data_IF_330588566632
#
_entry.id   IF_330588566632
#
_cell.length_a   1.000
_cell.length_b   1.000
_cell.length_c   1.000
_cell.angle_alpha   90.00
_cell.angle_beta   90.00
_cell.angle_gamma   90.00
#
_symmetry.space_group_name_H-M   'P 1'
#
loop_
_entity.id
_entity.type
_entity.pdbx_description
1 polymer ?
#
# COMPACT_ATOMS: atom_id res chain seq x y z
N UNK A 1 -39.52 -13.54 4.85
CA UNK A 1 -38.86 -13.51 5.80
C UNK A 1 -37.72 -13.41 5.36
N UNK A 2 -36.96 -13.95 4.05
CA UNK A 2 -35.45 -13.70 3.26
C UNK A 2 -34.98 -12.35 3.42
N UNK A 3 -35.62 -10.84 3.31
CA UNK A 3 -35.16 -9.78 3.85
C UNK A 3 -34.35 -9.60 5.03
N UNK A 4 -34.47 -9.95 6.14
CA UNK A 4 -34.25 -10.20 7.44
C UNK A 4 -32.78 -10.88 7.41
N UNK A 5 -32.67 -11.92 6.79
CA UNK A 5 -31.01 -11.85 6.84
C UNK A 5 -29.87 -12.06 5.94
N UNK A 6 -30.50 -10.98 4.50
CA UNK A 6 -29.53 -9.86 4.01
C UNK A 6 -28.40 -9.00 4.30
N UNK A 7 -29.34 -8.65 5.64
CA UNK A 7 -28.58 -7.68 6.20
C UNK A 7 -28.06 -7.76 7.41
N UNK A 8 -28.24 -9.00 7.85
CA UNK A 8 -26.94 -9.64 9.29
C UNK A 8 -25.65 -10.15 8.83
N UNK A 9 -25.57 -10.94 7.67
CA UNK A 9 -24.07 -11.00 6.85
C UNK A 9 -23.34 -9.38 6.71
N UNK A 10 -23.45 -8.30 7.08
CA UNK A 10 -23.18 -7.20 7.14
C UNK A 10 -22.37 -6.41 8.23
N UNK A 11 -21.87 -7.71 9.06
CA UNK A 11 -21.38 -7.08 10.36
C UNK A 11 -19.99 -7.57 9.63
N UNK A 12 -19.52 -6.30 9.53
CA UNK A 12 -17.68 -6.09 8.92
C UNK A 12 -16.64 -7.18 9.19
N UNK A 13 -16.48 -8.11 8.35
CA UNK A 13 -15.83 -9.06 9.16
C UNK A 13 -14.42 -8.17 9.37
N UNK A 14 -13.98 -8.81 10.59
CA UNK A 14 -12.93 -7.91 11.27
C UNK A 14 -11.80 -8.10 9.83
N UNK A 15 -11.11 -7.31 9.52
CA UNK A 15 -9.64 -7.45 8.67
C UNK A 15 -9.05 -8.56 9.26
N UNK A 16 -8.51 -9.71 8.01
CA UNK A 16 -7.66 -10.35 8.02
C UNK A 16 -6.44 -9.77 8.70
N UNK A 17 -5.59 -9.18 8.14
CA UNK A 17 -5.01 -8.34 8.82
C UNK A 17 -5.06 -7.37 9.80
N UNK A 18 -3.98 -7.48 11.50
CA UNK A 18 -4.96 -6.55 12.15
C UNK A 18 -4.45 -4.90 11.85
N UNK A 19 -3.01 -5.10 11.21
CA UNK A 19 -2.21 -3.61 10.97
C UNK A 19 -2.22 -3.65 9.83
N UNK A 20 -2.67 -2.45 9.04
CA UNK A 20 -0.75 -2.25 8.29
C UNK A 20 0.61 -3.08 7.94
N UNK A 21 0.95 -2.66 8.96
CA UNK A 21 2.41 -3.63 9.11
C UNK A 21 2.37 -4.67 8.83
N UNK A 22 1.30 -5.74 8.96
CA UNK A 22 0.79 -7.08 8.95
C UNK A 22 0.85 -7.39 7.49
N UNK A 23 -0.16 -6.84 6.82
CA UNK A 23 -0.51 -6.80 5.44
C UNK A 23 0.68 -6.33 4.65
N UNK A 24 1.63 -5.45 4.73
CA UNK A 24 2.66 -4.93 4.06
C UNK A 24 4.31 -6.31 4.45
N UNK A 25 3.67 -6.87 5.31
CA UNK A 25 4.79 -7.73 5.85
C UNK A 25 4.55 -8.94 4.82
N UNK A 26 3.39 -9.31 4.79
CA UNK A 26 2.80 -10.82 4.70
C UNK A 26 2.46 -10.76 3.42
N UNK A 27 1.70 -9.57 2.53
CA UNK A 27 1.32 -9.52 1.23
C UNK A 27 2.25 -8.98 0.46
N UNK A 28 2.82 -7.49 0.72
CA UNK A 28 3.91 -6.82 0.11
C UNK A 28 4.98 -7.59 -0.25
N UNK A 29 5.84 -7.02 1.11
CA UNK A 29 7.18 -7.77 1.06
C UNK A 29 7.17 -9.16 -0.02
N UNK A 30 6.65 -10.18 0.52
CA UNK A 30 6.98 -11.49 -0.32
C UNK A 30 6.76 -11.49 -2.05
N UNK A 31 6.37 -10.72 -1.89
CA UNK A 31 4.90 -10.76 -3.16
C UNK A 31 5.89 -9.83 -4.66
N UNK A 32 6.64 -8.53 -3.97
CA UNK A 32 6.91 -7.69 -4.75
C UNK A 32 8.37 -7.51 -4.86
N UNK A 33 9.07 -8.57 -5.47
CA UNK A 33 9.87 -9.09 -5.89
C UNK A 33 11.25 -8.10 -6.80
N UNK A 34 11.23 -6.79 -6.21
CA UNK A 34 12.78 -6.00 -7.14
C UNK A 34 13.76 -6.02 -6.69
N UNK A 35 14.81 -5.30 -7.59
CA UNK A 35 16.10 -4.97 -6.92
C UNK A 35 16.00 -3.48 -6.61
N UNK A 36 16.20 -3.16 -5.92
CA UNK A 36 16.36 -1.83 -5.08
C UNK A 36 17.31 -1.24 -4.38
N UNK A 37 18.51 -2.10 -4.95
CA UNK A 37 19.60 -1.42 -4.70
C UNK A 37 20.02 -0.03 -5.44
N UNK A 38 21.17 0.28 -4.73
CA UNK A 38 21.90 1.28 -5.78
C UNK A 38 22.45 1.27 -7.03
N UNK A 39 21.91 2.10 -8.23
CA UNK A 39 21.64 1.81 -9.48
C UNK A 39 20.89 1.72 -10.01
N UNK A 40 20.06 1.05 -9.58
CA UNK A 40 18.48 0.34 -10.23
C UNK A 40 17.67 1.54 -10.36
N UNK A 41 16.85 1.44 -11.48
CA UNK A 41 15.80 2.06 -11.51
C UNK A 41 14.60 2.65 -10.55
N UNK A 42 14.28 1.32 -9.36
CA UNK A 42 13.74 1.40 -8.44
C UNK A 42 13.73 1.72 -7.27
N UNK A 43 12.70 2.30 -6.30
CA UNK A 43 13.52 2.51 -4.77
C UNK A 43 12.48 2.61 -4.34
N UNK A 44 13.03 2.13 -2.52
CA UNK A 44 12.04 1.71 -1.53
C UNK A 44 13.25 2.14 -0.43
N UNK A 45 11.94 2.70 0.69
CA UNK A 45 12.60 2.68 1.68
C UNK A 45 12.66 1.45 2.91
N UNK A 46 13.05 1.25 3.63
CA UNK A 46 13.46 0.29 4.71
C UNK A 46 12.18 1.22 5.72
N UNK A 47 12.39 2.26 6.12
CA UNK A 47 11.37 3.04 7.49
C UNK A 47 9.89 3.50 6.12
N UNK A 48 10.13 2.80 5.16
CA UNK A 48 8.29 3.04 4.16
C UNK A 48 7.58 3.79 5.25
N UNK A 49 6.94 3.36 6.54
CA UNK A 49 6.22 4.10 7.78
C UNK A 49 6.41 5.65 7.56
N UNK A 50 7.59 6.25 7.68
CA UNK A 50 7.96 7.49 8.12
C UNK A 50 7.50 8.07 7.10
N UNK A 51 6.89 7.75 5.66
CA UNK A 51 6.44 8.64 4.41
C UNK A 51 5.29 8.84 4.57
N UNK A 52 4.25 9.34 4.95
CA UNK A 52 3.11 10.13 5.03
C UNK A 52 2.68 9.36 3.73
N UNK A 53 3.02 10.05 2.46
CA UNK A 53 2.21 9.31 1.33
C UNK A 53 2.36 8.19 1.21
N UNK A 54 3.63 7.48 1.48
CA UNK A 54 3.66 5.87 1.31
C UNK A 54 2.57 5.40 2.58
N UNK A 55 2.47 5.48 3.39
CA UNK A 55 1.94 4.68 4.40
C UNK A 55 0.58 4.61 3.99
N UNK A 56 -0.35 6.28 3.59
CA UNK A 56 -1.52 6.63 3.06
C UNK A 56 -1.68 5.42 1.57
N UNK A 57 -0.58 5.54 0.81
CA UNK A 57 -0.90 4.35 -0.49
C UNK A 57 -0.88 3.07 -0.24
N UNK A 58 -0.46 2.93 1.03
CA UNK A 58 -0.42 1.12 1.12
C UNK A 58 -1.77 0.47 2.20
N UNK A 59 -2.02 1.76 2.94
CA UNK A 59 -3.63 2.06 3.78
C UNK A 59 -3.96 1.65 2.35
N UNK A 60 -4.33 2.25 1.46
CA UNK A 60 -5.41 2.17 0.10
C UNK A 60 -5.54 0.63 -0.46
N UNK A 61 -4.48 0.02 -0.78
CA UNK A 61 -3.97 -1.30 -1.06
C UNK A 61 -4.21 -1.97 -0.19
N UNK A 62 -4.22 -1.89 0.88
CA UNK A 62 -4.91 -3.13 2.30
C UNK A 62 -6.03 -3.25 2.36
N UNK A 63 -7.03 -1.51 2.34
CA UNK A 63 -8.64 -1.68 2.40
C UNK A 63 -8.81 -2.61 0.52
N UNK A 64 -8.25 -2.02 -0.31
CA UNK A 64 -9.02 -2.57 -1.41
C UNK A 64 -8.75 -4.08 -1.24
N UNK A 65 -7.09 -4.13 -0.66
CA UNK A 65 -6.99 -5.92 -0.90
C UNK A 65 -8.17 -6.67 0.45
N UNK A 66 -8.72 -6.00 0.94
CA UNK A 66 -9.73 -6.69 2.60
C UNK A 66 -11.39 -6.84 1.63
N UNK A 67 -11.41 -5.64 0.50
CA UNK A 67 -12.58 -5.48 0.17
C UNK A 67 -12.69 -7.05 -0.49
N UNK A 68 -11.92 -6.91 -2.21
CA UNK A 68 -11.70 -7.70 -2.90
C UNK A 68 -11.47 -8.87 -3.00
N UNK A 69 -10.46 -9.73 -1.84
CA UNK A 69 -10.21 -10.46 -1.41
C UNK A 69 -11.83 -11.87 -1.52
N UNK A 70 -13.06 -11.11 -1.16
CA UNK A 70 -14.18 -11.70 -0.56
C UNK A 70 -15.05 -12.08 -1.77
N UNK A 71 -14.30 -11.57 -3.48
CA UNK A 71 -14.57 -12.61 -4.30
C UNK A 71 -13.85 -13.53 -4.84
N UNK A 72 -14.12 -14.77 -4.67
CA UNK A 72 -12.80 -15.47 -5.11
C UNK A 72 -13.01 -15.81 -6.00
N UNK A 73 -13.72 -15.12 -7.14
CA UNK A 73 -13.61 -15.24 -8.99
C UNK A 73 -12.45 -14.30 -9.44
N UNK A 74 -12.72 -13.01 -9.25
CA UNK A 74 -11.99 -11.88 -10.07
C UNK A 74 -11.03 -10.86 -9.62
N UNK A 75 -11.77 -10.81 -7.94
CA UNK A 75 -11.56 -9.90 -6.52
C UNK A 75 -9.53 -9.85 -7.26
N UNK A 76 -9.08 -11.18 -6.64
CA UNK A 76 -7.70 -10.82 -6.91
C UNK A 76 -7.24 -10.32 -8.09
N UNK A 77 -7.43 -10.77 -9.53
CA UNK A 77 -6.90 -9.97 -10.65
C UNK A 77 -7.47 -8.61 -10.54
N UNK A 78 -8.82 -7.97 -9.83
CA UNK A 78 -8.70 -6.67 -10.25
C UNK A 78 -8.04 -5.82 -9.13
N UNK A 79 -7.76 -6.45 -7.82
CA UNK A 79 -6.74 -6.22 -7.01
C UNK A 79 -5.18 -5.79 -7.37
N UNK A 80 -4.92 -6.62 -8.41
CA UNK A 80 -3.38 -6.54 -9.03
C UNK A 80 -3.71 -5.29 -9.83
N UNK A 81 -4.38 -5.73 -10.66
CA UNK A 81 -4.64 -5.04 -12.06
C UNK A 81 -4.87 -3.20 -11.41
N UNK A 82 -6.07 -3.04 -10.99
CA UNK A 82 -6.55 -1.60 -10.56
C UNK A 82 -5.84 -1.26 -9.14
N UNK A 83 -5.02 -1.61 -8.16
CA UNK A 83 -4.75 -1.33 -7.05
C UNK A 83 -2.98 -1.50 -7.25
N UNK A 84 -3.20 -2.72 -6.84
CA UNK A 84 -1.47 -3.01 -6.63
C UNK A 84 -0.43 -2.60 -7.73
N UNK A 85 -0.54 -2.54 -8.67
CA UNK A 85 0.25 -2.48 -9.79
C UNK A 85 0.34 -0.74 -10.10
N UNK A 86 -0.80 -0.49 -9.45
CA UNK A 86 -0.84 1.12 -9.58
C UNK A 86 -0.05 1.86 -8.53
N UNK A 87 -0.33 1.34 -7.40
CA UNK A 87 0.57 2.11 -6.38
C UNK A 87 1.71 1.77 -6.03
N UNK A 88 1.98 0.74 -6.30
CA UNK A 88 3.42 -0.48 -6.30
C UNK A 88 4.35 0.76 -6.95
N UNK A 89 3.58 0.96 -8.27
CA UNK A 89 4.13 1.57 -9.51
C UNK A 89 4.99 3.03 -8.92
N UNK A 90 3.91 3.53 -8.16
CA UNK A 90 3.87 5.21 -7.82
C UNK A 90 5.21 4.93 -6.89
N UNK A 91 4.83 4.08 -5.95
CA UNK A 91 5.37 3.86 -4.58
C UNK A 91 7.35 3.55 -4.83
N UNK A 92 7.50 2.60 -5.80
CA UNK A 92 8.50 2.26 -6.52
C UNK A 92 9.70 3.13 -7.90
N UNK A 93 9.15 4.10 -7.98
CA UNK A 93 9.53 4.99 -8.82
C UNK A 93 10.78 5.45 -8.33
N UNK A 94 11.54 6.26 -9.20
CA UNK A 94 12.77 6.78 -8.81
C UNK A 94 12.34 8.06 -8.47
N UNK A 95 11.50 9.19 -9.11
CA UNK A 95 11.07 10.22 -8.57
C UNK A 95 9.80 10.25 -8.01
N UNK A 96 9.03 9.28 -7.53
CA UNK A 96 8.31 9.29 -5.93
C UNK A 96 8.96 9.01 -4.48
N UNK A 97 7.89 8.58 -3.61
CA UNK A 97 7.90 9.26 -2.37
C UNK A 97 9.58 8.87 -1.38
N UNK A 98 9.96 7.74 -2.17
CA UNK A 98 11.36 6.98 -1.80
C UNK A 98 12.51 7.70 -2.91
N UNK A 99 12.61 8.59 -3.09
CA UNK A 99 13.21 9.10 -4.20
C UNK A 99 14.76 9.81 -3.34
N UNK A 100 14.78 9.98 -2.53
CA UNK A 100 15.70 10.97 -1.54
C UNK A 100 16.08 9.95 -0.60
N UNK A 101 15.49 9.04 -0.65
CA UNK A 101 15.76 7.39 0.53
C UNK A 101 16.71 6.68 -0.55
N UNK A 102 17.08 5.69 0.43
CA UNK A 102 17.75 4.47 -0.35
C UNK A 102 18.43 2.76 0.69
N UNK A 103 18.02 1.97 0.51
CA UNK A 103 18.38 0.99 1.27
C UNK A 103 19.86 0.70 1.80
N UNK A 104 20.85 1.65 1.23
CA UNK A 104 21.99 1.35 1.65
C UNK A 104 22.20 2.81 2.34
N UNK A 105 21.39 4.06 2.30
CA UNK A 105 21.88 5.67 3.11
C UNK A 105 20.59 5.70 3.78
N UNK A 106 19.50 5.18 3.90
CA UNK A 106 18.77 4.87 4.86
C UNK A 106 17.66 6.15 4.16
N UNK A 107 16.54 6.49 5.57
CA UNK A 107 15.63 6.91 5.29
C UNK A 107 15.92 8.67 5.64
N UNK A 108 15.38 9.62 4.73
CA UNK A 108 15.91 10.51 4.75
C UNK A 108 14.76 11.23 4.57
N UNK A 109 14.15 12.51 5.78
CA UNK A 109 13.02 13.55 6.12
C UNK A 109 13.45 14.66 5.79
N UNK A 110 13.99 14.80 4.96
CA UNK A 110 14.22 16.21 3.79
C UNK A 110 13.22 16.97 3.49
N UNK A 111 11.67 16.81 3.13
CA UNK A 111 10.82 17.84 2.24
C UNK A 111 10.16 18.25 3.49
N UNK A 112 9.98 19.30 3.50
CA UNK A 112 8.77 20.34 4.34
C UNK A 112 7.13 19.71 3.31
N UNK A 113 6.60 19.91 4.91
CA UNK A 113 4.70 20.18 3.81
C UNK A 113 5.14 20.71 3.01
N UNK A 114 3.89 20.48 1.74
CA UNK A 114 3.77 21.46 0.58
C UNK A 114 3.22 22.48 1.08
N UNK A 115 3.79 23.85 0.26
CA UNK A 115 3.86 25.16 1.02
C UNK A 115 1.91 25.45 0.85
N UNK A 116 1.20 26.07 1.58
CA UNK A 116 -0.06 26.62 1.85
C UNK A 116 -0.37 27.41 2.18
N UNK A 117 -0.57 28.93 1.36
CA UNK A 117 -1.38 29.93 2.18
C UNK A 117 -2.42 29.78 3.20
N UNK A 118 -2.80 30.58 3.87
CA UNK A 118 -3.71 30.78 4.82
C UNK A 118 -4.80 31.06 3.87
N UNK A 119 -6.21 30.99 3.72
CA UNK A 119 -7.08 31.29 3.15
C UNK A 119 -7.84 32.62 3.55
#
# INVERSE_FOLDING_TARGET
MQKAQAAADDAEAAPVYTTLLDFVDEVIRPHYRREVSEGNQKKWCPQWWAHGEAYRRLDALWRAWEHLRKDPNTGASVWWKDHADHHMGMLLDPQGPFSACGVRHGHKTTLPPLPADQP
#
